data_IF_501487317276
#
_entry.id   IF_501487317276
#
_cell.length_a   1.000
_cell.length_b   1.000
_cell.length_c   1.000
_cell.angle_alpha   90.00
_cell.angle_beta   90.00
_cell.angle_gamma   90.00
#
_symmetry.space_group_name_H-M   'P 1'
#
loop_
_entity.id
_entity.type
_entity.pdbx_description
1 polymer ?
#
# COMPACT_ATOMS: atom_id res chain seq x y z
N UNK A 1 97.76 -44.53 14.91
CA UNK A 1 97.75 -46.37 14.62
C UNK A 1 96.47 -46.88 14.19
N UNK A 2 95.39 -46.80 13.14
CA UNK A 2 94.89 -47.84 12.46
C UNK A 2 94.01 -48.07 13.44
N UNK A 3 92.75 -47.73 13.05
CA UNK A 3 91.35 -48.62 12.65
C UNK A 3 90.20 -48.91 13.77
N UNK A 4 89.06 -49.07 13.48
CA UNK A 4 88.14 -49.83 13.90
C UNK A 4 86.74 -49.29 13.66
N UNK A 5 85.94 -49.31 12.13
CA UNK A 5 84.53 -49.13 11.96
C UNK A 5 84.09 -50.29 12.47
N UNK A 6 82.71 -50.02 13.15
CA UNK A 6 81.55 -51.17 13.00
C UNK A 6 80.32 -50.41 13.60
N UNK A 7 79.12 -49.95 13.10
CA UNK A 7 78.09 -49.50 13.86
C UNK A 7 77.60 -51.65 13.48
N UNK A 8 76.37 -51.52 14.26
CA UNK A 8 75.34 -51.77 14.00
C UNK A 8 73.76 -51.05 14.43
N UNK A 9 72.74 -51.21 13.74
CA UNK A 9 71.52 -50.91 14.01
C UNK A 9 70.47 -51.89 14.57
N UNK A 10 70.32 -51.43 15.92
CA UNK A 10 69.55 -52.02 16.68
C UNK A 10 68.54 -51.90 16.48
N UNK A 11 67.43 -52.48 16.22
CA UNK A 11 65.93 -52.57 16.16
C UNK A 11 64.54 -52.64 16.94
N UNK A 12 63.95 -51.28 17.10
CA UNK A 12 63.53 -50.62 17.92
C UNK A 12 62.19 -51.00 17.09
N UNK A 13 61.22 -52.45 17.89
CA UNK A 13 59.29 -52.76 17.16
C UNK A 13 58.41 -51.75 17.88
N UNK A 14 58.15 -52.18 17.11
CA UNK A 14 56.67 -51.52 16.38
C UNK A 14 55.47 -51.67 17.24
N UNK A 15 55.11 -50.27 17.83
CA UNK A 15 53.84 -50.92 19.26
C UNK A 15 52.24 -50.63 17.73
N UNK A 16 51.79 -52.16 18.21
CA UNK A 16 50.19 -52.24 17.69
C UNK A 16 49.57 -50.94 17.53
N UNK A 17 49.02 -51.13 16.41
CA UNK A 17 47.70 -49.89 15.96
C UNK A 17 46.82 -50.30 16.65
N UNK A 18 46.00 -49.77 17.53
CA UNK A 18 44.59 -50.09 18.44
C UNK A 18 43.77 -49.05 17.54
N UNK A 19 42.67 -49.49 17.00
CA UNK A 19 41.69 -48.90 16.66
C UNK A 19 41.12 -47.60 16.75
N UNK A 20 41.23 -46.87 16.07
CA UNK A 20 40.60 -45.39 16.82
C UNK A 20 39.02 -45.14 16.90
N UNK A 21 38.78 -45.46 17.89
CA UNK A 21 37.31 -45.25 17.88
C UNK A 21 36.63 -43.85 17.63
N UNK A 22 35.54 -43.65 16.61
CA UNK A 22 35.29 -42.10 16.60
C UNK A 22 34.71 -41.43 17.85
N UNK A 23 35.68 -40.39 17.94
CA UNK A 23 35.44 -39.77 19.60
C UNK A 23 33.91 -38.78 18.92
N UNK A 24 32.85 -39.56 19.52
CA UNK A 24 31.53 -38.58 19.80
C UNK A 24 31.88 -37.23 20.10
N UNK A 25 32.17 -36.39 19.04
CA UNK A 25 31.90 -34.79 19.21
C UNK A 25 30.99 -34.84 20.05
N UNK A 26 30.94 -33.82 20.74
CA UNK A 26 30.87 -33.58 22.11
C UNK A 26 29.68 -32.29 21.64
N UNK A 27 28.74 -32.32 21.42
CA UNK A 27 28.30 -30.87 20.71
C UNK A 27 28.04 -29.98 22.08
N UNK A 28 28.76 -29.04 21.81
CA UNK A 28 29.07 -27.48 23.15
C UNK A 28 27.95 -26.99 22.19
N UNK A 29 26.18 -27.41 22.65
CA UNK A 29 25.01 -26.78 22.44
C UNK A 29 24.69 -25.09 22.76
N UNK A 30 26.29 -24.39 23.36
CA UNK A 30 26.21 -23.27 23.98
C UNK A 30 27.06 -22.30 23.15
N UNK A 31 27.32 -22.89 21.69
CA UNK A 31 28.39 -21.75 20.61
C UNK A 31 27.37 -20.75 20.40
N UNK A 32 28.43 -19.33 21.03
CA UNK A 32 28.01 -17.96 20.00
C UNK A 32 27.11 -18.20 18.64
N UNK A 33 26.10 -17.87 18.09
CA UNK A 33 25.72 -17.27 16.96
C UNK A 33 27.07 -17.57 15.96
N UNK A 34 27.03 -17.95 14.94
CA UNK A 34 28.34 -17.90 13.73
C UNK A 34 27.87 -16.81 13.23
N UNK A 35 27.04 -16.27 13.11
CA UNK A 35 26.63 -14.84 12.25
C UNK A 35 25.86 -13.99 13.13
N UNK A 36 26.11 -13.48 14.34
CA UNK A 36 24.99 -12.18 15.08
C UNK A 36 24.28 -11.12 14.38
N UNK A 37 24.79 -11.07 13.39
CA UNK A 37 24.01 -9.42 12.00
C UNK A 37 23.12 -10.78 11.23
N UNK A 38 23.16 -11.63 11.08
CA UNK A 38 22.24 -12.71 10.18
C UNK A 38 20.87 -12.47 11.39
N UNK A 39 20.55 -12.57 12.70
CA UNK A 39 19.76 -12.45 13.08
C UNK A 39 18.98 -11.11 12.93
N UNK A 40 18.29 -11.06 11.80
CA UNK A 40 17.39 -9.57 11.32
C UNK A 40 16.58 -9.02 13.04
N UNK A 41 17.45 -8.28 13.66
CA UNK A 41 16.90 -7.85 14.48
C UNK A 41 15.74 -6.82 13.59
N UNK A 42 14.64 -6.58 14.16
CA UNK A 42 12.93 -5.79 14.53
C UNK A 42 13.47 -4.60 14.11
N UNK A 43 13.32 -4.24 12.53
CA UNK A 43 13.15 -2.99 12.23
C UNK A 43 13.32 -1.28 13.02
N UNK A 44 12.70 -1.86 14.04
CA UNK A 44 12.13 -0.26 15.26
C UNK A 44 13.26 -0.81 16.06
N UNK A 45 13.67 -1.59 16.55
CA UNK A 45 15.26 -2.02 17.37
C UNK A 45 16.36 -1.39 16.93
N UNK A 46 16.30 -1.84 15.47
CA UNK A 46 17.65 -1.48 14.96
C UNK A 46 17.55 -0.06 14.28
N UNK A 47 16.86 0.53 14.21
CA UNK A 47 16.36 1.86 14.07
C UNK A 47 17.30 2.94 15.56
N UNK A 48 16.38 1.84 16.51
CA UNK A 48 17.09 2.59 17.54
C UNK A 48 18.53 2.68 18.14
N UNK A 49 18.73 1.17 17.83
CA UNK A 49 20.29 0.96 18.17
C UNK A 49 21.05 1.80 16.82
N UNK A 50 20.85 1.93 16.05
CA UNK A 50 21.29 3.14 14.92
C UNK A 50 21.26 4.42 15.83
N UNK A 51 20.55 4.69 16.02
CA UNK A 51 20.17 6.09 16.69
C UNK A 51 21.15 6.59 18.25
N UNK A 52 20.97 5.77 18.72
CA UNK A 52 21.78 5.32 20.28
C UNK A 52 23.31 5.40 19.52
N UNK A 53 23.89 4.69 18.52
CA UNK A 53 24.91 4.71 18.26
C UNK A 53 25.05 6.30 17.69
N UNK A 54 24.98 6.75 16.68
CA UNK A 54 24.76 8.31 16.20
C UNK A 54 25.26 9.21 17.11
N UNK A 55 24.30 8.81 18.53
CA UNK A 55 24.61 9.86 19.61
C UNK A 55 26.19 9.61 20.18
N UNK A 56 26.47 8.58 20.32
CA UNK A 56 27.57 7.96 20.77
C UNK A 56 28.81 8.63 20.10
N UNK A 57 28.87 8.76 18.89
CA UNK A 57 30.04 9.14 18.01
C UNK A 57 29.52 10.70 17.10
N UNK A 58 29.35 11.42 17.46
CA UNK A 58 29.16 12.55 16.64
C UNK A 58 29.54 13.44 15.93
N UNK A 59 31.25 12.76 15.72
CA UNK A 59 31.97 13.30 14.97
C UNK A 59 32.37 12.51 12.89
N UNK A 60 31.19 11.19 13.21
CA UNK A 60 30.94 10.71 11.96
C UNK A 60 30.45 11.43 11.06
N UNK A 61 29.23 12.13 11.82
CA UNK A 61 28.12 12.94 10.71
C UNK A 61 28.70 14.11 10.16
N UNK A 62 29.64 14.88 11.04
CA UNK A 62 29.99 16.14 10.24
C UNK A 62 30.66 16.14 8.72
N UNK A 63 31.90 14.77 9.06
CA UNK A 63 32.55 14.76 7.99
C UNK A 63 31.01 14.01 6.27
N UNK A 64 30.84 13.54 6.61
CA UNK A 64 29.43 13.06 5.49
C UNK A 64 28.78 13.97 5.07
N UNK A 65 28.48 15.38 6.01
CA UNK A 65 28.22 16.59 5.42
C UNK A 65 29.22 17.26 4.60
N UNK A 66 30.14 17.54 4.98
CA UNK A 66 31.08 17.91 4.68
C UNK A 66 31.53 17.69 2.91
N UNK A 67 31.31 16.28 2.77
CA UNK A 67 31.48 15.67 1.67
C UNK A 67 30.44 15.56 0.68
N UNK A 68 29.33 15.73 0.89
CA UNK A 68 28.32 15.63 0.44
C UNK A 68 27.85 17.47 -0.26
N UNK A 69 28.41 18.64 0.63
CA UNK A 69 28.83 19.87 0.16
C UNK A 69 29.69 19.85 -0.75
N UNK A 70 31.22 19.60 -0.62
CA UNK A 70 32.06 19.73 -1.97
C UNK A 70 31.25 18.80 -3.06
N UNK A 71 30.69 17.55 -2.71
CA UNK A 71 29.78 17.44 -4.42
C UNK A 71 29.11 17.93 -4.72
N UNK A 72 28.17 18.92 -3.89
CA UNK A 72 26.63 19.43 -4.83
C UNK A 72 28.20 20.23 -5.51
N UNK A 73 28.94 21.52 -4.74
CA UNK A 73 29.89 22.37 -5.47
C UNK A 73 30.91 21.88 -6.67
N UNK A 74 30.86 20.28 -6.81
CA UNK A 74 31.68 19.58 -8.23
C UNK A 74 30.44 19.59 -8.72
N UNK A 75 28.79 19.35 -8.81
CA UNK A 75 27.94 18.75 -9.61
C UNK A 75 27.21 20.22 -10.28
N UNK A 76 27.60 21.41 -9.77
CA UNK A 76 27.29 22.40 -10.13
C UNK A 76 28.34 22.75 -11.38
N UNK A 77 29.82 22.24 -11.46
CA UNK A 77 30.41 22.36 -12.96
C UNK A 77 30.49 21.27 -13.88
N UNK A 78 28.90 20.57 -13.92
CA UNK A 78 28.51 19.86 -14.77
C UNK A 78 27.54 19.13 -14.61
N UNK A 79 26.07 19.57 -14.86
CA UNK A 79 24.98 19.27 -14.84
C UNK A 79 25.33 18.73 -16.56
N UNK A 80 25.40 17.26 -16.80
CA UNK A 80 26.10 16.91 -18.02
C UNK A 80 25.11 17.32 -19.40
N UNK A 81 25.69 18.05 -19.81
CA UNK A 81 25.43 18.55 -21.45
C UNK A 81 24.96 20.45 -21.73
N UNK A 82 24.96 20.93 -20.21
CA UNK A 82 24.61 22.38 -20.54
C UNK A 82 25.93 22.85 -20.83
N UNK A 83 25.89 23.84 -21.83
CA UNK A 83 27.20 24.80 -22.32
C UNK A 83 27.42 25.66 -20.48
N UNK A 84 28.64 25.63 -20.52
CA UNK A 84 28.79 26.73 -19.37
C UNK A 84 29.66 28.28 -20.31
N UNK A 85 28.32 29.24 -19.64
CA UNK A 85 28.20 30.52 -19.96
C UNK A 85 29.57 31.48 -19.10
N UNK A 86 30.49 31.65 -19.78
CA UNK A 86 31.60 32.54 -19.51
C UNK A 86 31.14 33.50 -19.07
N UNK A 87 31.77 34.56 -18.33
CA UNK A 87 31.57 35.39 -17.47
C UNK A 87 32.66 36.55 -18.01
N UNK A 88 32.80 37.58 -19.27
CA UNK A 88 33.01 38.45 -19.85
C UNK A 88 33.08 39.29 -19.35
N UNK A 89 34.43 39.49 -18.10
CA UNK A 89 34.95 40.67 -17.63
C UNK A 89 35.92 40.93 -18.00
N UNK A 90 36.87 42.09 -18.55
CA UNK A 90 38.05 42.63 -18.29
C UNK A 90 38.54 42.40 -17.42
N UNK A 91 40.17 41.89 -17.27
CA UNK A 91 40.82 41.20 -16.16
C UNK A 91 41.56 42.82 -15.38
N UNK A 92 41.71 42.49 -14.20
CA UNK A 92 43.08 43.92 -13.74
C UNK A 92 44.37 43.41 -14.74
N UNK A 93 44.44 44.41 -15.27
CA UNK A 93 46.06 44.36 -15.54
C UNK A 93 46.15 43.93 -17.25
N UNK A 94 44.93 43.65 -17.96
CA UNK A 94 44.47 43.06 -19.42
C UNK A 94 44.34 43.92 -20.30
N UNK A 95 44.81 44.03 -21.40
CA UNK A 95 44.81 44.92 -22.44
C UNK A 95 43.77 44.96 -23.07
N UNK A 96 43.22 46.06 -23.85
CA UNK A 96 41.75 46.12 -24.44
C UNK A 96 42.07 44.54 -25.75
N UNK A 97 42.60 44.72 -26.22
CA UNK A 97 42.99 43.65 -28.06
C UNK A 97 43.09 41.75 -26.71
N UNK A 98 44.00 41.87 -26.30
CA UNK A 98 44.09 40.75 -25.71
C UNK A 98 42.70 40.25 -24.95
N UNK A 99 41.68 41.00 -24.38
CA UNK A 99 40.39 40.92 -23.62
C UNK A 99 39.40 40.55 -25.07
N UNK A 100 39.36 40.98 -26.20
CA UNK A 100 38.94 40.52 -27.06
C UNK A 100 39.09 39.08 -27.98
N UNK A 101 40.44 39.51 -27.92
CA UNK A 101 41.05 37.88 -28.26
C UNK A 101 40.63 37.40 -27.60
N UNK A 102 40.54 36.99 -25.99
CA UNK A 102 40.48 36.12 -25.02
C UNK A 102 38.69 35.71 -25.49
N UNK A 103 37.82 36.75 -25.37
CA UNK A 103 36.29 36.87 -25.82
C UNK A 103 35.78 36.39 -27.05
N UNK A 104 36.81 36.55 -28.30
CA UNK A 104 36.28 35.62 -29.40
C UNK A 104 36.69 34.20 -29.67
N UNK A 105 38.11 33.90 -28.87
CA UNK A 105 38.29 32.25 -28.60
C UNK A 105 37.21 31.44 -27.77
N UNK A 106 36.40 31.86 -27.03
CA UNK A 106 35.51 31.23 -26.06
C UNK A 106 34.10 31.75 -26.93
N UNK A 107 33.92 32.90 -27.70
CA UNK A 107 32.62 32.56 -28.71
C UNK A 107 32.87 31.74 -29.55
N UNK A 108 33.68 31.31 -30.59
CA UNK A 108 34.22 30.09 -31.39
C UNK A 108 34.02 28.86 -30.66
N UNK A 109 34.71 28.96 -29.25
CA UNK A 109 34.38 27.29 -28.53
C UNK A 109 33.06 26.94 -28.21
N UNK A 110 32.43 28.09 -27.92
CA UNK A 110 30.88 28.11 -26.94
C UNK A 110 30.15 27.74 -28.81
N UNK A 111 30.35 28.21 -29.99
CA UNK A 111 29.62 28.17 -30.72
C UNK A 111 29.77 26.72 -31.25
N UNK A 112 31.05 26.03 -31.49
CA UNK A 112 31.44 24.77 -31.96
C UNK A 112 30.93 23.63 -30.94
N UNK A 113 30.62 24.13 -29.55
CA UNK A 113 30.14 23.49 -28.56
C UNK A 113 28.35 23.01 -28.63
N UNK A 114 28.13 24.39 -28.86
CA UNK A 114 26.39 24.61 -29.78
C UNK A 114 25.98 23.97 -30.61
N UNK A 115 26.61 24.08 -31.98
CA UNK A 115 26.54 22.86 -33.24
C UNK A 115 27.19 21.53 -32.62
N UNK A 116 27.92 21.26 -31.93
CA UNK A 116 27.63 19.91 -31.61
C UNK A 116 26.66 18.99 -30.35
N UNK A 117 26.03 20.15 -29.94
CA UNK A 117 24.77 19.72 -29.47
C UNK A 117 23.48 19.09 -30.18
N UNK A 118 23.31 18.11 -30.18
CA UNK A 118 21.87 17.33 -30.45
C UNK A 118 20.89 18.05 -30.04
N UNK A 119 20.12 18.67 -30.65
CA UNK A 119 19.00 19.51 -30.33
C UNK A 119 18.17 19.42 -29.47
N UNK A 120 18.62 20.04 -28.36
CA UNK A 120 17.95 19.35 -27.00
C UNK A 120 16.26 19.71 -26.84
N UNK A 121 15.40 18.82 -27.23
CA UNK A 121 14.17 18.73 -26.51
C UNK A 121 14.06 19.00 -25.24
N UNK A 122 13.97 20.10 -24.20
CA UNK A 122 13.45 19.60 -22.92
C UNK A 122 12.56 19.33 -22.74
N UNK A 123 11.53 19.85 -23.61
CA UNK A 123 9.92 18.94 -23.46
C UNK A 123 10.06 17.54 -23.47
N UNK A 124 11.33 16.76 -23.64
CA UNK A 124 11.25 14.80 -23.87
C UNK A 124 12.02 15.06 -22.95
N UNK A 125 12.36 15.47 -21.56
CA UNK A 125 12.95 14.84 -20.44
C UNK A 125 11.91 14.09 -20.26
N UNK A 126 12.17 12.67 -20.59
CA UNK A 126 11.50 11.35 -19.94
C UNK A 126 11.48 11.29 -18.97
N UNK A 127 10.39 11.10 -17.94
CA UNK A 127 10.32 10.79 -17.04
C UNK A 127 11.26 9.83 -16.20
N UNK A 128 12.04 9.70 -15.88
CA UNK A 128 12.74 8.12 -15.24
C UNK A 128 11.44 7.44 -15.72
N UNK A 129 11.56 5.83 -16.50
CA UNK A 129 10.53 5.14 -16.54
C UNK A 129 10.21 5.10 -15.38
N UNK A 130 9.16 5.36 -14.63
CA UNK A 130 7.94 4.84 -13.52
C UNK A 130 8.07 3.57 -13.54
N UNK A 131 8.02 2.37 -12.59
CA UNK A 131 7.85 0.76 -12.96
C UNK A 131 6.33 0.62 -13.30
N UNK A 132 5.72 0.26 -14.29
CA UNK A 132 4.46 -0.30 -15.07
C UNK A 132 3.19 -0.28 -13.69
N UNK A 133 3.61 -0.63 -12.69
CA UNK A 133 2.68 -0.60 -11.35
C UNK A 133 2.50 0.62 -10.77
N UNK A 134 3.15 1.12 -11.09
CA UNK A 134 2.85 3.02 -10.78
C UNK A 134 2.24 3.85 -11.55
N UNK A 135 2.45 3.32 -13.15
CA UNK A 135 1.69 4.21 -14.13
C UNK A 135 0.13 3.39 -13.92
N UNK A 136 0.37 2.37 -13.95
CA UNK A 136 -1.42 1.65 -13.97
C UNK A 136 -2.17 2.28 -12.44
N UNK A 137 -1.81 2.25 -11.29
CA UNK A 137 -2.29 2.97 -10.24
C UNK A 137 -2.61 4.50 -10.42
N UNK A 138 -1.59 5.42 -11.54
CA UNK A 138 -2.22 6.68 -11.61
C UNK A 138 -3.29 6.60 -12.80
N UNK A 139 -3.11 5.87 -13.27
CA UNK A 139 -4.30 6.46 -14.46
C UNK A 139 -5.26 5.34 -13.89
N UNK A 140 -5.49 4.76 -12.67
CA UNK A 140 -6.65 3.77 -12.34
C UNK A 140 -7.21 4.90 -11.30
N UNK A 141 -6.75 5.79 -10.72
CA UNK A 141 -7.22 6.75 -9.90
C UNK A 141 -7.68 8.08 -10.35
N UNK A 142 -6.82 8.29 -11.70
CA UNK A 142 -7.29 9.09 -12.74
C UNK A 142 -9.11 8.53 -13.11
N UNK A 143 -9.13 7.52 -13.93
CA UNK A 143 -10.18 6.99 -14.48
C UNK A 143 -11.58 6.63 -13.00
N UNK A 144 -10.58 6.64 -11.68
CA UNK A 144 -11.87 6.89 -10.72
C UNK A 144 -12.59 7.92 -10.36
N UNK A 145 -11.69 9.03 -11.08
CA UNK A 145 -12.06 10.45 -10.82
C UNK A 145 -13.02 10.90 -12.17
N UNK A 146 -12.58 10.61 -12.90
CA UNK A 146 -13.93 10.86 -14.15
C UNK A 146 -14.67 10.00 -14.16
N UNK A 147 -15.10 8.69 -14.08
CA UNK A 147 -16.18 7.59 -13.67
C UNK A 147 -17.11 8.57 -12.46
N UNK A 148 -16.32 9.40 -11.55
CA UNK A 148 -17.30 10.07 -10.56
C UNK A 148 -17.84 11.40 -10.76
N UNK A 149 -16.87 11.78 -11.79
CA UNK A 149 -17.81 13.40 -12.44
C UNK A 149 -18.82 12.85 -13.89
N UNK A 150 -18.59 12.17 -14.27
CA UNK A 150 -19.79 11.16 -15.08
C UNK A 150 -21.43 10.80 -14.03
N UNK A 151 -21.09 10.36 -13.22
CA UNK A 151 -21.74 9.43 -12.35
C UNK A 151 -22.69 10.72 -11.44
N UNK A 152 -22.01 11.98 -11.33
CA UNK A 152 -22.14 13.11 -11.36
C UNK A 152 -23.15 13.88 -11.83
N UNK A 153 -22.57 13.85 -13.28
CA UNK A 153 -23.74 14.03 -14.44
C UNK A 153 -24.99 13.57 -14.57
N UNK A 154 -24.80 12.10 -14.59
CA UNK A 154 -25.73 11.34 -14.51
C UNK A 154 -26.94 11.92 -13.52
N UNK A 155 -26.90 11.95 -12.37
CA UNK A 155 -27.40 12.50 -10.76
C UNK A 155 -27.83 13.92 -10.73
N UNK A 156 -27.43 14.45 -11.95
CA UNK A 156 -27.66 15.88 -12.09
C UNK A 156 -28.59 15.89 -13.03
N UNK A 157 -28.57 15.04 -14.01
CA UNK A 157 -29.60 15.05 -15.28
C UNK A 157 -30.87 14.16 -14.58
N UNK A 158 -30.39 13.32 -13.89
CA UNK A 158 -31.60 12.25 -13.48
C UNK A 158 -32.70 13.51 -12.09
N UNK A 159 -31.87 14.15 -11.77
CA UNK A 159 -32.26 15.21 -10.99
C UNK A 159 -33.46 15.98 -11.42
N UNK A 160 -33.43 16.26 -12.57
CA UNK A 160 -34.02 17.67 -13.59
C UNK A 160 -35.03 16.82 -13.85
N UNK A 161 -34.81 15.24 -14.37
CA UNK A 161 -35.72 14.87 -15.43
C UNK A 161 -37.00 14.09 -14.05
N UNK A 162 -36.92 14.21 -13.01
CA UNK A 162 -37.77 13.93 -11.74
C UNK A 162 -38.27 15.18 -11.25
N UNK A 163 -38.23 16.53 -11.60
CA UNK A 163 -38.33 17.47 -11.37
C UNK A 163 -39.51 18.26 -11.95
N UNK A 164 -40.94 18.18 -11.38
CA UNK A 164 -41.90 18.71 -11.99
C UNK A 164 -42.27 20.11 -11.91
N UNK A 165 -42.00 20.48 -12.80
CA UNK A 165 -42.13 22.36 -12.80
C UNK A 165 -43.66 22.57 -12.96
N UNK A 166 -44.82 22.83 -12.22
CA UNK A 166 -45.59 23.25 -11.94
C UNK A 166 -45.95 24.87 -11.37
N UNK A 167 -46.79 25.79 -12.46
CA UNK A 167 -47.20 26.44 -12.36
C UNK A 167 -47.85 26.97 -10.61
N UNK A 168 -48.28 28.59 -10.64
CA UNK A 168 -48.47 29.24 -9.98
C UNK A 168 -50.20 28.87 -9.65
N UNK A 169 -51.04 28.37 -9.21
CA UNK A 169 -52.54 28.15 -9.13
C UNK A 169 -52.50 26.76 -9.95
N UNK A 170 -52.14 25.83 -9.96
CA UNK A 170 -52.24 24.79 -10.63
C UNK A 170 -52.08 23.51 -9.23
N UNK A 171 -53.34 22.73 -9.17
CA UNK A 171 -53.39 21.63 -7.75
C UNK A 171 -52.50 20.69 -7.92
N UNK A 172 -51.11 20.41 -7.08
CA UNK A 172 -50.71 19.69 -7.19
C UNK A 172 -51.16 18.26 -6.37
N UNK A 173 -51.39 17.29 -7.31
CA UNK A 173 -51.84 16.20 -5.95
C UNK A 173 -51.07 15.53 -5.19
N UNK A 174 -49.47 15.99 -5.53
CA UNK A 174 -48.80 14.97 -4.65
C UNK A 174 -48.22 15.92 -3.64
N UNK A 175 -48.22 16.27 -2.34
CA UNK A 175 -47.48 17.27 -1.32
C UNK A 175 -46.09 17.57 -1.27
N UNK A 176 -45.20 18.19 -1.33
CA UNK A 176 -44.23 18.42 -1.61
C UNK A 176 -43.29 18.02 -0.61
N UNK A 177 -42.06 17.28 -0.70
CA UNK A 177 -41.45 16.61 0.31
C UNK A 177 -40.25 17.53 0.45
N UNK A 178 -40.27 18.22 1.95
CA UNK A 178 -39.39 18.94 1.81
C UNK A 178 -37.70 18.07 2.33
N UNK A 179 -36.86 18.05 1.46
CA UNK A 179 -35.68 17.52 0.94
C UNK A 179 -34.80 17.80 2.20
N UNK A 180 -34.81 19.19 2.79
CA UNK A 180 -34.08 20.16 3.66
C UNK A 180 -34.17 19.68 4.99
N UNK A 181 -32.65 18.94 5.48
CA UNK A 181 -32.68 18.83 6.89
C UNK A 181 -32.57 20.06 7.60
N UNK A 182 -33.20 20.20 8.48
CA UNK A 182 -33.25 21.38 9.73
C UNK A 182 -31.90 21.46 10.35
N UNK A 183 -31.96 23.00 10.55
CA UNK A 183 -30.38 24.14 10.86
C UNK A 183 -29.99 23.60 12.04
N UNK A 184 -29.21 22.55 12.09
CA UNK A 184 -28.41 21.83 13.41
C UNK A 184 -28.51 20.32 13.59
N UNK A 185 -29.15 19.40 12.73
CA UNK A 185 -29.20 18.09 12.29
C UNK A 185 -28.90 17.79 11.37
N UNK A 186 -27.14 17.65 11.10
CA UNK A 186 -26.45 17.12 11.04
C UNK A 186 -26.06 15.44 11.40
N UNK A 187 -25.26 14.35 11.35
CA UNK A 187 -24.95 13.26 11.82
C UNK A 187 -24.07 13.94 12.83
N UNK A 188 -23.64 15.02 13.50
CA UNK A 188 -23.35 15.42 14.62
C UNK A 188 -23.82 14.21 15.45
N UNK A 189 -22.77 13.66 15.86
CA UNK A 189 -22.85 13.33 16.99
C UNK A 189 -23.17 13.76 17.98
N UNK A 190 -24.06 13.81 18.64
CA UNK A 190 -24.44 14.88 19.69
C UNK A 190 -23.22 14.86 20.67
N UNK A 191 -22.93 15.76 20.68
CA UNK A 191 -22.29 16.01 21.86
C UNK A 191 -23.50 15.79 23.14
N UNK A 192 -23.32 15.00 23.75
CA UNK A 192 -24.13 15.13 25.07
C UNK A 192 -25.15 13.14 25.72
N UNK A 193 -24.21 12.68 23.88
CA UNK A 193 -25.11 10.93 23.85
C UNK A 193 -24.11 10.44 24.38
N UNK A 194 -23.42 10.36 25.08
CA UNK A 194 -22.34 9.35 25.98
C UNK A 194 -23.15 8.61 26.48
N UNK A 195 -23.61 7.08 25.77
CA UNK A 195 -24.36 6.30 26.78
C UNK A 195 -23.95 6.41 28.07
N UNK A 196 -25.23 6.34 28.55
CA UNK A 196 -24.97 6.26 30.52
C UNK A 196 -24.02 5.04 30.54
N UNK A 197 -23.28 5.05 31.79
CA UNK A 197 -22.11 3.85 31.70
C UNK A 197 -23.10 2.80 32.29
N UNK A 198 -24.40 3.04 32.91
CA UNK A 198 -25.47 1.66 33.62
C UNK A 198 -25.94 1.33 32.20
N UNK A 199 -26.46 1.78 31.46
CA UNK A 199 -26.85 1.51 29.96
C UNK A 199 -26.70 0.48 29.59
N UNK A 200 -25.16 -0.18 29.44
CA UNK A 200 -24.82 -1.93 29.38
C UNK A 200 -25.12 -2.88 30.48
N UNK A 201 -25.11 -2.15 31.94
CA UNK A 201 -25.54 -3.10 32.69
C UNK A 201 -27.06 -3.33 32.57
N UNK A 202 -27.84 -2.67 32.54
CA UNK A 202 -29.42 -2.56 32.91
C UNK A 202 -29.74 -3.54 31.72
N UNK A 203 -28.95 -3.79 30.22
CA UNK A 203 -29.33 -4.52 29.26
C UNK A 203 -30.66 -3.96 28.32
N UNK A 204 -31.35 -2.76 29.04
CA UNK A 204 -32.13 -2.05 28.21
C UNK A 204 -31.82 -0.26 27.77
N UNK A 205 -31.32 -0.13 26.81
CA UNK A 205 -31.80 0.72 26.42
C UNK A 205 -32.17 1.10 24.40
N UNK A 206 -32.92 0.38 24.10
CA UNK A 206 -33.34 0.64 22.62
C UNK A 206 -34.28 1.77 22.40
N UNK A 207 -33.67 2.89 22.90
CA UNK A 207 -34.54 4.24 22.49
C UNK A 207 -34.01 5.34 22.27
N UNK A 208 -34.26 4.94 20.71
CA UNK A 208 -33.58 6.40 19.72
C UNK A 208 -34.64 6.00 18.45
N UNK A 209 -35.73 7.27 17.91
CA UNK A 209 -36.71 7.26 17.15
C UNK A 209 -36.69 5.91 16.33
N UNK A 210 -37.79 5.57 15.71
CA UNK A 210 -38.73 5.31 15.16
C UNK A 210 -38.43 5.21 13.59
N UNK A 211 -37.63 5.05 12.43
CA UNK A 211 -37.34 4.33 11.05
C UNK A 211 -38.55 3.66 10.72
N UNK A 212 -39.38 3.68 10.00
CA UNK A 212 -40.32 2.51 9.81
C UNK A 212 -39.47 1.49 8.89
N UNK A 213 -39.61 0.21 9.44
CA UNK A 213 -39.59 -0.92 8.23
C UNK A 213 -38.35 -1.10 7.52
N UNK A 214 -37.45 -1.96 8.68
CA UNK A 214 -36.73 -2.97 7.59
C UNK A 214 -35.97 -4.29 8.78
N UNK A 215 -36.40 -5.42 9.09
CA UNK A 215 -35.94 -6.06 10.19
C UNK A 215 -34.93 -6.49 10.20
N UNK A 216 -34.07 -5.94 10.89
CA UNK A 216 -32.60 -5.78 11.56
C UNK A 216 -32.32 -7.07 12.13
N UNK A 217 -31.94 -7.95 11.16
CA UNK A 217 -31.29 -8.86 11.30
C UNK A 217 -29.94 -8.76 11.29
N UNK A 218 -28.86 -9.52 11.44
CA UNK A 218 -27.63 -9.24 11.97
C UNK A 218 -27.00 -9.35 10.48
N UNK A 219 -26.56 -8.17 10.07
CA UNK A 219 -25.97 -8.35 9.08
C UNK A 219 -24.95 -9.66 8.24
N UNK A 220 -25.72 -10.20 7.96
CA UNK A 220 -25.39 -11.97 7.06
C UNK A 220 -24.15 -11.70 5.85
N UNK A 221 -23.22 -12.05 5.90
CA UNK A 221 -22.26 -12.12 5.11
C UNK A 221 -23.03 -12.47 3.44
N UNK A 222 -22.97 -12.38 2.50
CA UNK A 222 -23.68 -12.56 1.05
C UNK A 222 -23.86 -14.03 1.09
N UNK A 223 -22.44 -14.75 0.99
CA UNK A 223 -22.41 -16.10 0.63
C UNK A 223 -23.54 -16.67 2.09
N UNK A 224 -23.46 -16.08 2.88
CA UNK A 224 -24.52 -17.09 4.54
C UNK A 224 -25.96 -16.98 3.70
N UNK A 225 -26.35 -15.64 3.15
CA UNK A 225 -27.31 -15.26 2.92
C UNK A 225 -27.91 -16.12 1.59
N UNK A 226 -27.29 -16.28 0.72
CA UNK A 226 -27.59 -17.69 -0.66
C UNK A 226 -27.79 -18.86 0.53
N UNK A 227 -26.82 -19.09 1.44
CA UNK A 227 -27.25 -20.47 1.67
C UNK A 227 -28.80 -20.58 2.43
N UNK A 228 -29.44 -19.39 3.65
CA UNK A 228 -30.28 -19.26 4.32
C UNK A 228 -31.57 -19.50 3.36
N UNK A 229 -31.71 -18.66 1.86
CA UNK A 229 -32.60 -18.46 1.03
C UNK A 229 -32.53 -19.63 0.31
N UNK A 230 -31.74 -20.65 -0.08
CA UNK A 230 -31.73 -21.43 -0.82
C UNK A 230 -32.49 -22.76 0.26
N UNK A 231 -31.94 -22.82 1.65
CA UNK A 231 -32.84 -23.39 2.87
C UNK A 231 -34.49 -23.31 2.68
N UNK A 232 -34.42 -22.09 2.91
CA UNK A 232 -36.01 -21.59 3.42
C UNK A 232 -36.79 -22.11 1.88
N UNK A 233 -36.21 -22.26 0.81
CA UNK A 233 -36.93 -22.45 -0.51
C UNK A 233 -37.33 -24.49 -0.32
N UNK A 234 -36.06 -24.79 0.02
CA UNK A 234 -36.06 -25.98 0.06
C UNK A 234 -37.63 -26.43 1.02
N UNK A 235 -37.46 -26.37 2.26
CA UNK A 235 -38.31 -26.03 3.94
C UNK A 235 -39.51 -26.01 2.73
N UNK A 236 -40.30 -24.82 2.56
CA UNK A 236 -41.05 -24.18 1.91
C UNK A 236 -41.65 -25.62 0.55
N UNK A 237 -40.86 -26.12 -0.02
CA UNK A 237 -41.50 -26.79 -1.36
C UNK A 237 -41.61 -28.12 -0.17
N UNK A 238 -41.01 -28.54 0.49
CA UNK A 238 -41.33 -30.22 1.21
C UNK A 238 -42.46 -29.63 1.91
N UNK A 239 -42.73 -28.61 2.64
CA UNK A 239 -43.82 -28.46 3.34
C UNK A 239 -45.37 -27.80 2.76
N UNK A 240 -44.88 -27.69 1.19
CA UNK A 240 -46.13 -27.50 0.31
C UNK A 240 -46.35 -28.90 -0.09
N UNK A 241 -45.54 -29.90 -0.36
CA UNK A 241 -45.56 -31.40 -0.80
C UNK A 241 -46.38 -32.17 0.59
N UNK A 242 -45.72 -32.13 1.70
CA UNK A 242 -46.60 -32.49 2.82
C UNK A 242 -47.83 -32.44 2.21
N UNK A 243 -48.43 -30.97 2.35
CA UNK A 243 -49.91 -30.24 2.52
C UNK A 243 -50.56 -30.77 1.06
N UNK A 244 -50.08 -30.86 0.04
CA UNK A 244 -51.18 -31.57 -0.96
C UNK A 244 -51.19 -33.29 -0.88
N UNK A 245 -49.90 -33.94 -0.06
CA UNK A 245 -49.92 -35.09 0.15
C UNK A 245 -51.30 -35.18 0.87
N UNK A 246 -51.12 -34.76 2.19
CA UNK A 246 -52.72 -34.11 3.40
C UNK A 246 -53.86 -34.38 2.71
N UNK A 247 -53.98 -33.51 1.68
CA UNK A 247 -54.99 -32.90 0.91
C UNK A 247 -55.57 -34.41 0.04
N UNK A 248 -54.78 -35.03 -1.07
CA UNK A 248 -55.24 -36.53 -1.58
C UNK A 248 -55.49 -37.33 -0.70
N UNK A 249 -54.85 -37.58 0.26
CA UNK A 249 -55.43 -38.53 1.50
C UNK A 249 -56.44 -38.45 2.08
N UNK A 250 -57.09 -37.11 2.21
CA UNK A 250 -58.47 -36.86 3.05
C UNK A 250 -59.29 -36.94 1.65
N UNK A 251 -59.07 -36.15 0.46
CA UNK A 251 -60.09 -36.98 -1.01
C UNK A 251 -60.32 -38.38 -1.30
N UNK A 252 -58.95 -38.64 -0.85
CA UNK A 252 -59.52 -40.48 -1.37
C UNK A 252 -60.39 -40.95 0.16
N UNK A 253 -60.06 -40.63 1.29
CA UNK A 253 -60.93 -40.87 2.70
C UNK A 253 -62.23 -40.36 2.55
N UNK A 254 -62.60 -39.41 2.07
CA UNK A 254 -64.14 -39.03 1.42
C UNK A 254 -64.69 -39.80 0.16
N UNK A 255 -63.39 -40.04 -1.03
CA UNK A 255 -64.19 -40.61 -2.14
C UNK A 255 -64.67 -42.03 -1.72
N UNK A 256 -63.74 -42.86 -0.91
CA UNK A 256 -64.04 -44.12 0.03
C UNK A 256 -65.80 -44.16 0.70
N UNK A 257 -66.64 -42.84 1.24
CA UNK A 257 -67.12 -42.98 1.80
C UNK A 257 -68.45 -42.95 1.03
N UNK A 258 -68.43 -42.33 -0.14
CA UNK A 258 -69.78 -42.21 -1.39
C UNK A 258 -69.90 -43.72 -2.17
N UNK A 259 -70.13 -44.81 -1.55
CA UNK A 259 -70.98 -45.75 -1.87
C UNK A 259 -71.94 -45.32 -2.53
N UNK A 260 -72.62 -45.29 -3.76
CA UNK A 260 -73.98 -45.05 -4.40
C UNK A 260 -74.86 -46.43 -4.21
N UNK A 261 -75.73 -46.78 -3.62
CA UNK A 261 -76.95 -47.20 -3.19
C UNK A 261 -77.64 -47.50 -4.39
#
# INVERSE_FOLDING_TARGET
PAAGSRCPSIHVPQPLTAPVSPRKERKVDNMKPKHPDEQEIPFRLRELMRSREAMKRPELGKRRVAEKQQQQKAKDRGARGDIPVPRFQRGKGESERSYFCRMEQEVQHILFLSENQLQREPERKDTAPKSKRRKEFQKKKLEKARKKKEEKKEALLEKSLFRDTVAFGEVVTQPPTITSRPRGQGPAEQAGRKQLLLTPRLGRSQASPVSPVSPVSPVMSMARRRIVEEERVRVIQAYRDIQRRKQLQRERSQAGHRVPR
#
